data_IF_720439509467
#
_entry.id   IF_720439509467
#
_cell.length_a   1.000
_cell.length_b   1.000
_cell.length_c   1.000
_cell.angle_alpha   90.00
_cell.angle_beta   90.00
_cell.angle_gamma   90.00
#
_symmetry.space_group_name_H-M   'P 1'
#
loop_
_entity.id
_entity.type
_entity.pdbx_description
1 polymer ?
#
# COMPACT_ATOMS: atom_id res chain seq x y z
N UNK A 1 -82.23 1.51 40.69
CA UNK A 1 -81.89 1.78 39.20
C UNK A 1 -81.42 0.84 38.30
N UNK A 2 -82.53 0.21 38.08
CA UNK A 2 -82.50 -1.46 37.13
C UNK A 2 -81.54 -1.35 36.07
N UNK A 3 -80.56 -1.31 35.57
CA UNK A 3 -79.98 -1.48 34.05
C UNK A 3 -80.67 -2.39 33.13
N UNK A 4 -81.01 -1.71 32.52
CA UNK A 4 -81.86 -2.64 31.47
C UNK A 4 -80.74 -3.92 30.96
N UNK A 5 -81.04 -4.72 30.42
CA UNK A 5 -80.62 -6.27 29.98
C UNK A 5 -79.74 -5.57 28.36
N UNK A 6 -80.11 -4.79 27.59
CA UNK A 6 -79.95 -4.05 26.87
C UNK A 6 -78.26 -3.11 27.29
N UNK A 7 -78.18 -2.46 27.71
CA UNK A 7 -77.33 -1.52 28.33
C UNK A 7 -76.39 -2.93 28.99
N UNK A 8 -76.66 -3.23 29.60
CA UNK A 8 -75.59 -4.38 30.25
C UNK A 8 -74.64 -5.30 28.82
N UNK A 9 -75.40 -5.77 28.10
CA UNK A 9 -75.19 -6.42 26.57
C UNK A 9 -73.89 -5.20 25.90
N UNK A 10 -74.18 -3.89 25.79
CA UNK A 10 -73.58 -2.76 25.41
C UNK A 10 -72.33 -2.59 26.38
N UNK A 11 -72.47 -2.59 27.67
CA UNK A 11 -71.26 -2.07 28.44
C UNK A 11 -70.19 -3.68 28.14
N UNK A 12 -70.89 -4.82 28.28
CA UNK A 12 -69.86 -6.23 27.92
C UNK A 12 -69.55 -5.73 26.24
N UNK A 13 -69.82 -5.71 25.79
CA UNK A 13 -69.38 -5.20 24.16
C UNK A 13 -68.14 -4.06 24.04
N UNK A 14 -68.75 -3.24 24.85
CA UNK A 14 -67.35 -1.92 25.00
C UNK A 14 -66.32 -2.29 25.90
N UNK A 15 -66.46 -3.46 27.19
CA UNK A 15 -65.26 -3.83 27.95
C UNK A 15 -64.56 -4.41 27.45
N UNK A 16 -65.00 -5.76 26.28
CA UNK A 16 -64.21 -6.32 25.40
C UNK A 16 -63.82 -5.70 24.64
N UNK A 17 -64.06 -4.76 23.78
CA UNK A 17 -63.19 -3.96 22.94
C UNK A 17 -62.29 -3.16 23.48
N UNK A 18 -62.37 -2.24 24.71
CA UNK A 18 -61.44 -1.66 25.56
C UNK A 18 -60.27 -2.88 25.74
N UNK A 19 -60.53 -4.23 26.35
CA UNK A 19 -59.83 -5.08 26.33
C UNK A 19 -58.72 -5.49 25.06
N UNK A 20 -59.65 -5.72 23.90
CA UNK A 20 -58.42 -5.84 22.70
C UNK A 20 -57.61 -4.47 22.20
N UNK A 21 -58.11 -3.69 22.36
CA UNK A 21 -57.42 -2.26 22.19
C UNK A 21 -55.80 -1.73 23.04
N UNK A 22 -56.33 -2.34 24.47
CA UNK A 22 -55.15 -2.84 25.57
C UNK A 22 -54.02 -4.29 24.82
N UNK A 23 -55.15 -4.98 24.23
CA UNK A 23 -53.62 -6.30 23.84
C UNK A 23 -53.12 -5.59 22.76
N UNK A 24 -53.94 -4.78 21.79
CA UNK A 24 -53.17 -4.75 20.27
C UNK A 24 -52.27 -3.47 20.58
N UNK A 25 -52.38 -2.65 21.44
CA UNK A 25 -51.24 -1.70 22.09
C UNK A 25 -50.21 -2.28 22.87
N UNK A 26 -50.73 -2.95 23.72
CA UNK A 26 -49.24 -3.74 24.28
C UNK A 26 -48.34 -4.84 23.28
N UNK A 27 -49.22 -5.51 22.10
CA UNK A 27 -48.27 -5.80 20.82
C UNK A 27 -47.58 -4.78 20.04
N UNK A 28 -48.40 -3.73 19.78
CA UNK A 28 -47.35 -2.70 19.29
C UNK A 28 -46.47 -2.37 19.33
N UNK A 29 -46.20 -1.90 20.69
CA UNK A 29 -45.24 -1.61 21.81
C UNK A 29 -44.05 -2.94 21.76
N UNK A 30 -44.80 -4.20 21.63
CA UNK A 30 -43.57 -5.24 21.91
C UNK A 30 -43.16 -5.46 19.99
N UNK A 31 -43.62 -4.99 19.35
CA UNK A 31 -43.18 -4.76 17.90
C UNK A 31 -42.39 -3.56 17.69
N UNK A 32 -42.70 -2.65 18.18
CA UNK A 32 -41.80 -1.66 17.72
C UNK A 32 -40.67 -1.67 18.81
N UNK A 33 -40.69 -2.23 20.23
CA UNK A 33 -38.92 -2.87 20.73
C UNK A 33 -38.56 -3.81 20.04
N UNK A 34 -39.13 -4.46 19.45
CA UNK A 34 -38.79 -5.69 18.53
C UNK A 34 -37.47 -4.67 17.22
N UNK A 35 -38.31 -4.07 16.37
CA UNK A 35 -37.94 -3.43 15.65
C UNK A 35 -36.68 -2.85 15.90
N UNK A 36 -36.63 -2.01 17.01
CA UNK A 36 -35.87 -0.93 17.01
C UNK A 36 -34.34 -1.33 17.68
N UNK A 37 -34.73 -3.37 18.04
CA UNK A 37 -33.58 -4.13 18.57
C UNK A 37 -32.23 -4.57 17.34
N UNK A 38 -33.48 -5.17 16.36
CA UNK A 38 -33.08 -5.04 14.60
C UNK A 38 -32.25 -4.68 13.96
N UNK A 39 -32.91 -3.00 13.84
CA UNK A 39 -32.34 -2.03 13.42
C UNK A 39 -31.18 -1.59 13.76
N UNK A 40 -30.77 -1.84 15.15
CA UNK A 40 -29.41 -1.24 15.96
C UNK A 40 -28.64 -2.32 15.65
N UNK A 41 -28.69 -3.85 15.15
CA UNK A 41 -28.21 -4.85 14.72
C UNK A 41 -27.68 -4.80 13.58
N UNK A 42 -28.61 -4.31 12.71
CA UNK A 42 -28.77 -3.98 11.06
C UNK A 42 -27.33 -2.93 10.99
N UNK A 43 -27.32 -1.67 12.02
CA UNK A 43 -26.62 -0.69 11.61
C UNK A 43 -25.22 -1.18 12.28
N UNK A 44 -25.01 -2.28 13.50
CA UNK A 44 -23.91 -2.31 13.93
C UNK A 44 -23.12 -3.24 12.87
N UNK A 45 -23.88 -4.17 11.97
CA UNK A 45 -23.64 -5.48 10.80
C UNK A 45 -22.80 -4.55 10.22
N UNK A 46 -23.63 -3.72 9.85
CA UNK A 46 -23.23 -2.48 8.39
C UNK A 46 -21.50 -1.83 8.85
N UNK A 47 -21.75 -1.55 9.57
CA UNK A 47 -20.81 -0.74 10.40
C UNK A 47 -19.15 -1.42 10.12
N UNK A 48 -19.29 -2.96 10.95
CA UNK A 48 -18.76 -3.63 10.69
C UNK A 48 -17.75 -4.13 9.77
N UNK A 49 -19.27 -4.44 8.34
CA UNK A 49 -18.93 -5.01 7.19
C UNK A 49 -17.81 -3.70 6.80
N UNK A 50 -18.42 -2.76 6.59
CA UNK A 50 -17.46 -1.40 6.44
C UNK A 50 -16.12 -1.31 6.57
N UNK A 51 -16.06 -1.29 7.84
CA UNK A 51 -14.50 -1.45 8.47
C UNK A 51 -14.01 -2.85 8.10
N UNK A 52 -14.75 -3.99 7.92
CA UNK A 52 -13.93 -4.78 7.66
C UNK A 52 -13.64 -5.23 6.31
N UNK A 53 -14.06 -4.43 5.28
CA UNK A 53 -13.95 -4.18 3.69
C UNK A 53 -13.20 -3.31 3.65
N UNK A 54 -13.18 -2.20 4.37
CA UNK A 54 -11.62 -1.21 4.66
C UNK A 54 -10.45 -1.75 4.72
N UNK A 55 -10.52 -2.71 5.90
CA UNK A 55 -8.97 -3.28 6.18
C UNK A 55 -8.58 -4.22 5.23
N UNK A 56 -9.63 -5.28 4.82
CA UNK A 56 -9.22 -5.60 3.50
C UNK A 56 -8.99 -5.54 2.26
N UNK A 57 -9.57 -3.61 1.86
CA UNK A 57 -8.89 -2.93 1.09
C UNK A 57 -7.31 -2.33 1.04
N UNK A 58 -7.18 -2.20 2.36
CA UNK A 58 -5.71 -1.51 2.93
C UNK A 58 -5.27 -2.39 2.95
N UNK A 59 -5.33 -3.52 3.44
CA UNK A 59 -3.91 -5.04 3.30
C UNK A 59 -3.89 -5.48 1.90
N UNK A 60 -5.15 -5.70 0.52
CA UNK A 60 -4.88 -5.76 -0.93
C UNK A 60 -3.78 -4.30 -1.15
N UNK A 61 -4.20 -3.37 -1.00
CA UNK A 61 -3.19 -2.07 -1.51
C UNK A 61 -1.72 -2.33 -0.92
N UNK A 62 -1.67 -2.58 0.51
CA UNK A 62 -0.26 -2.87 1.05
C UNK A 62 0.46 -4.37 0.22
N UNK A 63 -0.52 -5.25 -0.10
CA UNK A 63 0.32 -6.12 -0.54
C UNK A 63 0.90 -6.47 -2.29
N UNK A 64 -0.24 -5.18 -3.23
CA UNK A 64 0.29 -4.76 -4.39
C UNK A 64 1.24 -3.82 -4.33
N UNK A 65 1.32 -2.88 -3.49
CA UNK A 65 2.72 -1.87 -3.54
C UNK A 65 3.36 -2.92 -2.99
N UNK A 66 4.39 -3.90 -2.06
CA UNK A 66 5.25 -4.89 -1.94
C UNK A 66 5.68 -5.27 -2.70
N UNK A 67 4.52 -5.84 -3.94
CA UNK A 67 4.49 -6.79 -4.82
C UNK A 67 5.60 -5.67 -6.03
N UNK A 68 4.80 -4.47 -6.40
CA UNK A 68 5.30 -3.74 -7.24
C UNK A 68 6.68 -3.16 -7.40
N UNK A 69 7.28 -3.40 -5.30
CA UNK A 69 8.60 -3.17 -4.80
C UNK A 69 9.33 -4.10 -5.21
N UNK A 70 8.83 -5.28 -4.88
CA UNK A 70 9.88 -6.50 -5.18
C UNK A 70 10.14 -6.73 -6.99
N UNK A 71 9.28 -6.65 -7.88
CA UNK A 71 9.41 -6.72 -9.10
C UNK A 71 10.60 -5.79 -9.52
N UNK A 72 10.34 -4.62 -8.70
CA UNK A 72 11.42 -3.86 -9.32
C UNK A 72 13.10 -3.92 -8.67
N UNK A 73 12.74 -4.30 -7.48
CA UNK A 73 14.15 -4.95 -7.06
C UNK A 73 14.55 -6.19 -7.40
N UNK A 74 14.13 -6.71 -8.28
CA UNK A 74 14.35 -8.23 -8.80
C UNK A 74 15.33 -7.60 -10.45
N UNK A 75 14.36 -6.52 -10.37
CA UNK A 75 14.93 -5.56 -12.35
C UNK A 75 16.45 -5.60 -11.78
N UNK A 76 16.60 -4.54 -10.92
CA UNK A 76 18.22 -3.47 -10.43
C UNK A 76 18.77 -4.71 -9.72
N UNK A 77 18.54 -6.03 -9.38
CA UNK A 77 19.90 -6.77 -9.28
C UNK A 77 19.86 -7.65 -10.46
N UNK A 78 19.11 -8.30 -11.38
CA UNK A 78 19.28 -8.87 -12.51
C UNK A 78 19.97 -7.91 -13.57
N UNK A 79 19.87 -6.29 -13.54
CA UNK A 79 20.76 -5.58 -14.48
C UNK A 79 22.02 -5.69 -13.91
N UNK A 80 22.29 -5.26 -12.58
CA UNK A 80 23.81 -5.29 -11.98
C UNK A 80 24.30 -6.37 -11.90
N UNK A 81 24.02 -7.51 -12.19
CA UNK A 81 24.49 -8.78 -12.79
C UNK A 81 24.59 -8.90 -14.28
N UNK A 82 23.72 -8.29 -15.13
CA UNK A 82 24.37 -8.19 -16.48
C UNK A 82 25.13 -7.73 -17.07
N UNK A 83 25.31 -6.11 -16.09
CA UNK A 83 26.53 -5.32 -16.41
C UNK A 83 27.70 -5.90 -15.68
N UNK A 84 27.64 -5.99 -14.67
CA UNK A 84 28.74 -6.80 -14.10
C UNK A 84 29.53 -8.07 -14.85
N UNK A 85 28.54 -8.75 -15.43
CA UNK A 85 29.18 -9.93 -16.43
C UNK A 85 29.53 -9.28 -17.66
N UNK A 86 28.92 -8.44 -18.28
CA UNK A 86 29.15 -7.95 -19.61
C UNK A 86 31.00 -7.39 -19.48
N UNK A 87 31.12 -6.48 -18.38
CA UNK A 87 32.14 -5.38 -17.49
C UNK A 87 33.64 -7.17 -17.45
N UNK A 88 33.25 -7.54 -16.79
CA UNK A 88 34.20 -8.90 -16.22
C UNK A 88 34.38 -9.98 -17.84
N UNK A 89 33.38 -9.68 -19.07
CA UNK A 89 33.81 -10.56 -20.24
C UNK A 89 34.46 -9.61 -20.76
N UNK A 90 34.34 -8.23 -21.06
CA UNK A 90 35.32 -7.58 -21.56
C UNK A 90 36.60 -7.11 -21.20
N UNK A 91 36.74 -7.14 -19.82
CA UNK A 91 38.39 -7.26 -19.10
C UNK A 91 39.28 -8.43 -19.15
N UNK A 92 38.00 -9.56 -19.53
CA UNK A 92 39.09 -10.63 -19.72
C UNK A 92 39.29 -10.98 -21.23
N UNK A 93 38.20 -10.39 -21.89
CA UNK A 93 38.89 -10.46 -23.41
C UNK A 93 40.27 -9.65 -23.81
N UNK A 94 40.21 -8.37 -23.15
CA UNK A 94 41.64 -7.76 -22.64
C UNK A 94 43.07 -8.43 -22.24
N UNK A 95 42.77 -9.08 -21.68
CA UNK A 95 43.35 -9.76 -20.76
C UNK A 95 44.31 -10.88 -21.73
N UNK A 96 43.62 -11.55 -22.91
CA UNK A 96 43.44 -12.83 -23.57
C UNK A 96 44.30 -12.15 -24.77
N UNK A 97 43.95 -10.75 -25.58
CA UNK A 97 44.52 -10.05 -26.32
C UNK A 97 45.67 -9.28 -26.67
N UNK A 98 46.14 -9.21 -24.65
CA UNK A 98 47.59 -8.84 -24.29
C UNK A 98 48.31 -9.89 -24.36
N UNK A 99 47.91 -11.64 -24.47
CA UNK A 99 48.49 -12.47 -24.51
C UNK A 99 49.07 -12.98 -23.40
N UNK A 100 47.90 -12.89 -21.87
CA UNK A 100 47.54 -13.34 -20.98
C UNK A 100 47.13 -14.52 -20.96
N UNK A 101 47.38 -15.71 -19.93
CA UNK A 101 47.24 -16.64 -20.02
C UNK A 101 45.50 -16.71 -19.72
N UNK A 102 44.64 -17.19 -20.02
CA UNK A 102 43.50 -17.58 -20.45
C UNK A 102 42.83 -18.25 -19.22
N UNK A 103 43.75 -18.36 -17.94
CA UNK A 103 43.04 -19.02 -16.62
C UNK A 103 43.03 -17.43 -15.64
N UNK A 104 43.71 -16.26 -15.96
CA UNK A 104 43.73 -15.03 -15.58
C UNK A 104 42.54 -14.62 -16.14
N UNK A 105 42.35 -14.70 -17.30
CA UNK A 105 40.60 -13.88 -17.41
C UNK A 105 39.64 -14.61 -16.78
N UNK A 106 39.72 -16.11 -16.61
CA UNK A 106 38.53 -16.86 -16.11
C UNK A 106 38.58 -15.82 -14.40
N UNK A 107 39.88 -15.60 -14.02
CA UNK A 107 39.97 -15.06 -12.48
C UNK A 107 39.32 -13.41 -12.18
N UNK A 108 39.51 -13.33 -13.47
CA UNK A 108 38.67 -11.75 -13.27
C UNK A 108 37.38 -11.62 -13.51
N UNK A 109 36.62 -12.39 -14.48
CA UNK A 109 35.52 -12.77 -14.47
C UNK A 109 34.48 -13.01 -13.05
N UNK A 110 34.99 -13.41 -12.20
CA UNK A 110 34.42 -14.19 -10.74
C UNK A 110 34.36 -12.41 -9.96
N UNK A 111 35.39 -11.83 -9.34
CA UNK A 111 35.06 -10.42 -8.94
C UNK A 111 34.47 -9.30 -9.91
N UNK A 112 34.81 -9.41 -11.11
CA UNK A 112 33.99 -8.49 -11.95
C UNK A 112 32.24 -8.71 -11.66
N UNK A 113 31.89 -10.28 -11.54
CA UNK A 113 30.31 -10.46 -11.54
C UNK A 113 30.12 -9.68 -10.14
N UNK A 114 30.71 -10.24 -8.94
CA UNK A 114 30.60 -9.87 -7.72
C UNK A 114 30.69 -8.65 -7.65
N UNK A 115 31.49 -7.47 -8.25
CA UNK A 115 31.39 -5.84 -8.19
C UNK A 115 30.04 -5.48 -9.12
N UNK A 116 29.20 -6.09 -9.64
CA UNK A 116 28.34 -5.84 -10.49
C UNK A 116 26.90 -5.82 -9.79
N UNK A 117 27.21 -7.08 -8.83
CA UNK A 117 26.14 -7.25 -8.30
C UNK A 117 26.12 -6.05 -7.05
N UNK A 118 27.44 -6.17 -6.48
CA UNK A 118 27.32 -4.78 -5.02
C UNK A 118 26.70 -3.81 -6.11
N UNK A 119 27.28 -3.47 -7.03
CA UNK A 119 26.92 -1.89 -7.51
C UNK A 119 25.21 -2.34 -7.62
N UNK A 120 24.76 -3.18 -8.40
CA UNK A 120 23.44 -3.73 -7.94
C UNK A 120 22.22 -3.47 -6.78
N UNK A 121 23.10 -4.03 -6.18
CA UNK A 121 22.42 -3.75 -4.63
C UNK A 121 22.99 -2.56 -3.79
N UNK A 122 23.72 -1.78 -4.32
CA UNK A 122 23.88 -0.43 -4.17
C UNK A 122 23.01 0.50 -4.27
N UNK A 123 22.66 0.12 -5.96
CA UNK A 123 21.78 1.18 -6.74
C UNK A 123 20.20 0.59 -5.78
N UNK A 124 20.10 -0.44 -5.75
CA UNK A 124 18.97 -1.03 -5.02
C UNK A 124 18.95 -0.21 -3.34
N UNK A 125 20.11 -0.10 -2.42
CA UNK A 125 19.68 0.26 -1.19
C UNK A 125 19.47 2.09 -1.50
N UNK A 126 19.64 2.46 -2.46
CA UNK A 126 20.00 3.60 -2.84
C UNK A 126 18.59 4.51 -3.34
N UNK A 127 17.97 3.47 -4.05
CA UNK A 127 16.69 3.62 -4.21
C UNK A 127 15.49 3.46 -3.16
N UNK A 128 15.81 2.56 -2.58
CA UNK A 128 15.12 2.54 -1.13
C UNK A 128 15.08 3.91 -0.56
N UNK A 129 16.41 4.00 -0.03
CA UNK A 129 16.66 5.26 0.62
C UNK A 129 15.50 6.56 -0.02
N UNK A 130 16.17 6.43 -1.47
CA UNK A 130 15.06 7.56 -1.81
C UNK A 130 13.63 7.57 -2.01
N UNK A 131 13.21 6.39 -1.69
CA UNK A 131 11.44 6.58 -1.53
C UNK A 131 11.35 6.83 -0.31
N UNK A 132 12.19 6.10 0.79
CA UNK A 132 11.90 6.53 2.08
C UNK A 132 11.96 8.64 2.57
N UNK A 133 12.79 8.82 1.56
CA UNK A 133 13.25 9.72 1.66
C UNK A 133 11.47 11.49 1.08
N UNK A 134 11.36 10.62 0.04
CA UNK A 134 9.86 10.71 -0.93
C UNK A 134 8.68 10.79 0.11
N UNK A 135 8.89 9.35 0.81
CA UNK A 135 7.50 8.79 1.91
C UNK A 135 7.84 10.50 3.13
N UNK A 136 8.74 10.75 3.74
CA UNK A 136 8.79 11.48 4.75
C UNK A 136 8.37 12.97 3.94
N UNK A 137 9.19 13.49 2.71
CA UNK A 137 8.98 14.82 2.31
C UNK A 137 7.12 14.90 1.85
N UNK A 138 6.55 14.06 1.16
CA UNK A 138 5.40 14.03 1.79
C UNK A 138 4.65 14.00 2.67
N UNK A 139 5.14 13.25 3.82
CA UNK A 139 4.33 13.05 4.84
C UNK A 139 4.41 14.92 5.75
N UNK A 140 5.66 15.52 5.77
CA UNK A 140 5.96 16.80 5.66
C UNK A 140 5.14 17.67 4.97
N UNK A 141 5.13 17.56 3.57
CA UNK A 141 4.12 18.27 2.78
C UNK A 141 2.53 17.88 3.20
N UNK A 142 1.99 17.03 3.33
CA UNK A 142 0.56 16.66 3.83
C UNK A 142 0.05 17.40 5.35
N UNK A 143 1.06 17.60 6.16
CA UNK A 143 1.17 18.26 7.43
C UNK A 143 1.23 19.75 6.96
N UNK A 144 2.00 20.24 6.14
CA UNK A 144 2.06 21.67 5.71
C UNK A 144 1.02 22.18 4.53
N UNK A 145 0.04 20.94 4.20
CA UNK A 145 -1.07 21.50 3.56
C UNK A 145 -2.49 22.81 3.91
N UNK A 146 -2.47 23.03 5.12
CA UNK A 146 -3.11 23.52 5.81
C UNK A 146 -2.28 25.10 5.59
N UNK A 147 -1.65 25.19 4.95
CA UNK A 147 -0.71 26.57 4.50
C UNK A 147 -0.51 26.68 3.25
N UNK A 148 -0.53 26.53 2.03
CA UNK A 148 -0.31 26.65 1.02
C UNK A 148 -1.27 26.13 -0.51
N UNK A 149 -2.05 26.76 -1.40
CA UNK A 149 -2.09 26.38 -2.84
C UNK A 149 -0.72 26.12 -3.75
N UNK A 150 -0.65 25.11 -4.28
CA UNK A 150 -0.77 24.06 -5.60
C UNK A 150 0.62 24.92 -6.60
N UNK A 151 1.47 24.01 -7.04
CA UNK A 151 0.56 23.13 -8.59
C UNK A 151 1.21 21.77 -8.59
N UNK A 152 0.45 21.27 -9.10
CA UNK A 152 0.25 19.42 -10.10
C UNK A 152 1.05 20.27 -11.08
N UNK A 153 2.28 19.15 -10.92
CA UNK A 153 2.89 18.68 -11.96
C UNK A 153 4.60 18.27 -11.63
N UNK A 154 3.95 16.93 -11.25
CA UNK A 154 4.49 15.54 -11.31
C UNK A 154 4.85 14.89 -12.34
N UNK A 155 5.46 15.70 -13.19
CA UNK A 155 6.18 15.17 -14.29
C UNK A 155 7.01 14.01 -13.90
N UNK A 156 6.36 12.27 -14.17
CA UNK A 156 7.22 11.61 -14.27
C UNK A 156 8.28 11.20 -14.88
N UNK A 157 9.61 11.79 -14.06
CA UNK A 157 11.26 11.82 -14.93
C UNK A 157 11.48 10.12 -15.24
N UNK A 158 11.71 9.84 -16.81
CA UNK A 158 11.77 8.77 -17.10
C UNK A 158 13.41 7.95 -16.46
N UNK A 159 12.93 6.80 -16.01
CA UNK A 159 13.79 5.57 -15.25
C UNK A 159 15.36 6.35 -16.18
N UNK A 160 15.85 6.18 -17.48
CA UNK A 160 16.92 6.45 -17.87
C UNK A 160 17.82 7.59 -17.50
N UNK A 161 17.10 8.93 -17.26
CA UNK A 161 18.00 10.14 -16.72
C UNK A 161 17.99 9.71 -15.37
N UNK A 162 17.38 9.10 -14.50
CA UNK A 162 17.66 8.91 -12.92
C UNK A 162 18.73 8.27 -12.87
N UNK A 163 18.80 6.81 -13.47
CA UNK A 163 19.73 6.09 -13.74
C UNK A 163 21.66 6.69 -14.50
N UNK A 164 21.36 7.35 -15.50
CA UNK A 164 22.58 7.91 -15.67
C UNK A 164 22.93 9.55 -14.50
N UNK A 165 22.15 10.01 -13.97
CA UNK A 165 22.59 10.83 -13.39
C UNK A 165 23.21 10.77 -12.08
N UNK A 166 22.19 9.30 -11.53
CA UNK A 166 23.31 8.20 -10.43
C UNK A 166 24.60 8.03 -10.80
N UNK A 167 24.85 7.55 -11.90
CA UNK A 167 26.08 7.15 -12.68
C UNK A 167 26.93 8.63 -12.58
N UNK A 168 26.74 9.67 -12.92
CA UNK A 168 27.47 10.92 -13.07
C UNK A 168 27.83 11.03 -11.70
N UNK A 169 27.00 11.01 -10.69
CA UNK A 169 27.33 11.37 -9.08
C UNK A 169 28.30 10.32 -8.91
N UNK A 170 28.24 9.10 -8.85
CA UNK A 170 29.19 8.20 -8.81
C UNK A 170 30.29 8.50 -9.23
N UNK A 171 30.34 8.53 -10.68
CA UNK A 171 31.91 8.46 -11.39
C UNK A 171 32.44 9.90 -11.17
N UNK A 172 31.73 10.77 -10.91
CA UNK A 172 32.18 12.35 -10.35
C UNK A 172 32.74 12.25 -8.90
N UNK A 173 32.25 11.59 -8.38
CA UNK A 173 32.76 11.28 -6.91
C UNK A 173 33.95 10.37 -6.84
N UNK A 174 34.20 9.67 -7.33
CA UNK A 174 35.20 8.49 -8.07
C UNK A 174 36.34 9.01 -8.73
N UNK A 175 36.22 10.18 -9.69
CA UNK A 175 37.33 11.14 -9.84
C UNK A 175 37.83 12.40 -8.80
N UNK A 176 36.85 12.83 -8.04
CA UNK A 176 37.05 13.73 -7.10
C UNK A 176 37.83 12.91 -5.98
N UNK A 177 37.65 11.69 -5.63
CA UNK A 177 38.65 10.65 -4.37
C UNK A 177 39.90 10.22 -5.26
N UNK A 178 40.14 9.97 -6.50
CA UNK A 178 41.66 9.52 -7.09
C UNK A 178 42.26 10.75 -7.60
N UNK A 179 41.59 12.36 -7.84
CA UNK A 179 42.25 12.98 -8.43
C UNK A 179 42.62 13.92 -7.01
N UNK A 180 42.22 13.83 -6.01
CA UNK A 180 42.48 14.77 -4.72
C UNK A 180 43.15 13.97 -3.44
N UNK A 181 43.84 12.99 -3.84
CA UNK A 181 44.88 12.23 -2.77
C UNK A 181 46.18 12.21 -3.24
#
# INVERSE_FOLDING_TARGET
>A
MDETPMELELMAQRDVAKLMVAELRAEVEAYRARVRTMERRLELSETKRVQGAAVARRAKAALAAREAATHHEILLLLVGGVVGGFFGWCIGLLVIIFDGPPTMAFLVMGPSLAGGVLLGVGALVAHRKRREWLQETAAVSRSTKHLRPLPASSREVPFWRSAIESALILTRSLVSYLHGG
#
